data_IF_878644871863
#
_entry.id   IF_878644871863
#
_cell.length_a   1.000
_cell.length_b   1.000
_cell.length_c   1.000
_cell.angle_alpha   90.00
_cell.angle_beta   90.00
_cell.angle_gamma   90.00
#
_symmetry.space_group_name_H-M   'P 1'
#
loop_
_entity.id
_entity.type
_entity.pdbx_description
1 polymer ?
#
# COMPACT_ATOMS: atom_id res chain seq x y z
N UNK A 1 -12.44 0.32 -8.83
CA UNK A 1 -12.73 -0.17 -7.78
C UNK A 1 -11.73 0.56 -6.72
N UNK A 2 -11.66 1.64 -5.79
CA UNK A 2 -10.82 2.53 -4.86
C UNK A 2 -9.83 1.11 -4.68
N UNK A 3 -8.58 1.12 -4.46
CA UNK A 3 -7.54 0.04 -4.01
C UNK A 3 -7.31 0.09 -2.32
N UNK A 4 -8.03 -0.73 -1.92
CA UNK A 4 -8.13 -0.30 -0.65
C UNK A 4 -6.78 -0.69 -0.06
N UNK A 5 -6.59 0.18 0.72
CA UNK A 5 -5.21 0.47 1.25
C UNK A 5 -5.19 -0.07 2.75
N UNK A 6 -4.43 -1.19 3.33
CA UNK A 6 -3.95 -1.29 4.88
C UNK A 6 -3.81 -0.25 5.65
N UNK A 7 -4.32 0.00 6.61
CA UNK A 7 -4.32 1.06 7.48
C UNK A 7 -4.34 0.05 8.91
N UNK A 8 -3.35 0.57 10.20
CA UNK A 8 -3.39 0.26 11.17
C UNK A 8 -3.60 1.41 12.41
N UNK A 9 -3.58 0.93 13.37
CA UNK A 9 -3.76 1.81 14.55
C UNK A 9 -3.48 0.73 15.76
N UNK A 10 -2.90 1.83 17.04
CA UNK A 10 -2.81 1.59 18.34
C UNK A 10 -3.35 2.56 19.00
N UNK A 11 -4.38 2.02 19.98
CA UNK A 11 -4.72 3.02 21.01
C UNK A 11 -3.65 3.64 22.35
N UNK A 12 -4.30 4.58 22.79
CA UNK A 12 -2.90 5.20 23.61
C UNK A 12 -4.05 4.22 24.99
N UNK A 13 -3.42 5.01 26.20
CA UNK A 13 -3.30 4.67 27.69
C UNK A 13 -4.23 5.46 28.35
N UNK A 14 -4.62 6.95 27.50
CA UNK A 14 -5.11 8.33 28.63
C UNK A 14 -6.29 7.42 29.37
N UNK A 15 -7.45 6.33 28.63
CA UNK A 15 -8.34 6.03 29.64
C UNK A 15 -7.62 5.48 30.93
N UNK A 16 -6.64 4.21 30.53
CA UNK A 16 -6.67 3.36 31.76
C UNK A 16 -5.74 4.51 32.60
N UNK A 17 -4.86 5.06 32.43
CA UNK A 17 -4.48 6.41 33.05
C UNK A 17 -4.72 7.14 33.83
N UNK A 18 -6.50 7.24 33.24
CA UNK A 18 -7.84 8.21 34.14
C UNK A 18 -6.88 9.70 33.61
N UNK A 19 -6.11 9.80 32.64
CA UNK A 19 -6.36 11.25 31.85
C UNK A 19 -7.53 11.72 31.06
N UNK A 20 -7.82 10.58 30.53
CA UNK A 20 -9.37 10.79 29.31
C UNK A 20 -10.36 10.23 30.79
N UNK A 21 -11.89 10.89 30.86
CA UNK A 21 -12.53 10.71 31.18
C UNK A 21 -13.87 10.53 30.88
N UNK A 22 -14.58 9.38 30.66
CA UNK A 22 -16.01 9.10 29.69
C UNK A 22 -16.74 9.87 30.35
N UNK A 23 -18.10 10.48 29.61
CA UNK A 23 -19.01 11.01 30.60
C UNK A 23 -20.01 9.86 31.13
N UNK A 24 -21.09 10.29 32.21
CA UNK A 24 -21.49 9.17 32.63
C UNK A 24 -22.65 8.18 32.18
N UNK A 25 -22.63 8.75 30.73
CA UNK A 25 -23.77 8.19 30.05
C UNK A 25 -22.87 7.14 29.25
N UNK A 26 -21.52 7.06 29.65
CA UNK A 26 -20.27 5.95 28.78
C UNK A 26 -19.68 5.28 30.07
N UNK A 27 -20.11 5.21 30.89
CA UNK A 27 -19.46 4.40 32.02
C UNK A 27 -18.91 3.10 31.91
N UNK A 28 -19.80 2.16 31.12
CA UNK A 28 -19.43 0.88 30.82
C UNK A 28 -18.58 0.19 29.24
N UNK A 29 -18.39 1.95 28.86
CA UNK A 29 -16.82 1.37 27.95
C UNK A 29 -15.85 0.22 27.99
N UNK A 30 -16.10 -1.03 27.25
CA UNK A 30 -15.39 -1.73 26.82
C UNK A 30 -14.92 -2.06 25.43
N UNK A 31 -13.95 -2.81 25.16
CA UNK A 31 -12.91 -2.91 24.18
C UNK A 31 -13.18 -4.08 23.64
N UNK A 32 -14.78 -4.08 22.24
CA UNK A 32 -14.65 -5.30 21.11
C UNK A 32 -14.09 -6.82 21.17
N UNK A 33 -13.91 -7.66 20.96
CA UNK A 33 -12.94 -8.98 20.15
C UNK A 33 -12.37 -8.53 18.96
N UNK A 34 -12.66 -7.35 18.45
CA UNK A 34 -12.03 -6.48 16.80
C UNK A 34 -11.04 -5.71 17.96
N UNK A 35 -11.21 -5.32 18.93
CA UNK A 35 -10.28 -3.99 19.42
C UNK A 35 -10.38 -2.88 19.46
N UNK A 36 -11.92 -2.61 19.09
CA UNK A 36 -12.67 -1.54 18.93
C UNK A 36 -13.25 -0.69 20.17
N UNK A 37 -13.03 -0.03 20.56
CA UNK A 37 -13.71 0.88 21.90
C UNK A 37 -15.47 0.46 21.56
N UNK A 38 -15.88 -0.15 22.28
CA UNK A 38 -18.12 -0.04 22.23
C UNK A 38 -18.22 -0.05 23.42
N UNK A 39 -19.97 0.53 23.34
CA UNK A 39 -20.75 0.00 24.40
C UNK A 39 -21.04 -0.72 24.90
N UNK A 40 -21.16 -1.61 26.22
CA UNK A 40 -21.22 -2.98 26.85
C UNK A 40 -23.11 -3.82 26.45
N UNK A 41 -23.54 -3.10 26.04
CA UNK A 41 -25.19 -3.05 25.65
C UNK A 41 -25.10 -3.07 24.14
N UNK A 42 -24.62 -2.75 23.25
CA UNK A 42 -24.67 -2.33 21.85
C UNK A 42 -25.86 -1.24 21.40
N UNK A 43 -25.76 -0.68 22.03
CA UNK A 43 -26.95 0.31 21.96
C UNK A 43 -25.88 1.63 20.86
N UNK A 44 -26.54 1.55 19.63
CA UNK A 44 -26.18 2.46 18.51
C UNK A 44 -26.19 3.82 18.86
N UNK A 45 -27.25 4.56 19.68
CA UNK A 45 -27.14 5.70 20.19
C UNK A 45 -26.06 6.33 21.15
N UNK A 46 -25.69 5.70 22.00
CA UNK A 46 -24.56 5.41 22.80
C UNK A 46 -23.15 4.99 22.12
N UNK A 47 -23.19 4.29 21.10
CA UNK A 47 -22.27 4.12 20.18
C UNK A 47 -21.65 5.83 19.39
N UNK A 48 -22.92 6.59 19.05
CA UNK A 48 -22.52 7.67 18.60
C UNK A 48 -22.54 8.52 19.56
N UNK A 49 -22.57 8.93 20.88
CA UNK A 49 -21.63 9.57 21.88
C UNK A 49 -20.12 9.62 22.08
N UNK A 50 -20.24 8.02 22.32
CA UNK A 50 -18.90 7.16 21.85
C UNK A 50 -18.33 7.77 20.87
N UNK A 51 -18.48 7.60 19.89
CA UNK A 51 -17.65 7.94 18.77
C UNK A 51 -17.49 9.95 19.09
N UNK A 52 -18.11 10.31 19.52
CA UNK A 52 -17.98 11.71 19.49
C UNK A 52 -16.98 11.51 20.54
N UNK A 53 -16.93 11.21 21.89
CA UNK A 53 -16.93 11.88 23.17
C UNK A 53 -15.07 11.19 22.83
N UNK A 54 -14.86 10.19 21.66
CA UNK A 54 -13.30 9.73 20.96
C UNK A 54 -12.59 10.58 20.28
N UNK A 55 -13.18 11.15 19.79
CA UNK A 55 -12.54 12.20 18.68
C UNK A 55 -11.49 13.44 19.93
N UNK A 56 -12.33 13.96 20.76
CA UNK A 56 -11.95 15.12 21.73
C UNK A 56 -11.66 14.22 23.28
N UNK A 57 -11.58 13.09 23.59
CA UNK A 57 -11.76 12.27 25.10
C UNK A 57 -9.80 12.85 25.51
N UNK A 58 -9.13 12.83 24.87
CA UNK A 58 -7.66 13.22 24.83
C UNK A 58 -7.19 13.70 23.75
N UNK A 59 -5.86 14.59 23.73
CA UNK A 59 -4.50 14.80 22.80
C UNK A 59 -4.59 13.64 21.45
N UNK A 60 -4.99 12.74 21.86
CA UNK A 60 -4.92 11.96 20.86
C UNK A 60 -6.14 11.68 19.80
N UNK A 61 -6.24 12.19 18.91
CA UNK A 61 -7.83 11.71 17.88
C UNK A 61 -7.92 10.20 17.96
N UNK A 62 -9.15 9.87 17.87
CA UNK A 62 -9.71 8.98 18.19
C UNK A 62 -9.42 7.96 19.71
N UNK A 63 -8.44 8.72 20.27
CA UNK A 63 -7.21 7.49 21.31
C UNK A 63 -6.58 6.87 20.79
N UNK A 64 -6.41 7.07 19.67
CA UNK A 64 -5.35 6.79 18.72
C UNK A 64 -3.51 7.13 19.01
N UNK A 65 -3.17 6.60 19.87
CA UNK A 65 -1.43 7.04 19.82
C UNK A 65 -0.76 6.95 18.65
N UNK A 66 -0.86 6.16 17.83
CA UNK A 66 -0.54 6.36 16.27
C UNK A 66 -1.67 5.47 15.39
N UNK A 67 -1.48 6.09 14.25
CA UNK A 67 -2.42 5.52 13.15
C UNK A 67 -1.44 5.65 11.83
N UNK A 68 -1.44 4.68 10.82
CA UNK A 68 -0.53 4.74 10.06
C UNK A 68 -1.62 4.00 8.72
N UNK A 69 -1.85 4.89 7.38
CA UNK A 69 -1.40 3.84 6.38
C UNK A 69 -0.51 3.29 6.05
N UNK A 70 -0.26 1.50 6.04
CA UNK A 70 1.02 0.90 6.06
C UNK A 70 0.73 0.97 4.43
N UNK A 71 -0.44 0.09 3.48
CA UNK A 71 0.26 -0.02 2.37
C UNK A 71 -0.79 -0.47 1.38
N UNK A 72 -0.86 -0.92 -0.16
CA UNK A 72 -1.34 -1.01 -0.55
C UNK A 72 -1.55 -2.26 -1.17
N UNK A 73 -2.38 -3.23 -2.00
CA UNK A 73 -2.82 -4.66 -1.77
C UNK A 73 -1.03 -4.73 -2.83
N UNK A 74 -0.36 -4.12 -3.62
CA UNK A 74 0.79 -4.04 -4.69
C UNK A 74 2.02 -4.10 -3.57
N UNK A 75 1.94 -3.55 -2.85
CA UNK A 75 3.41 -3.37 -2.18
C UNK A 75 2.97 -5.10 -1.21
N UNK A 76 1.58 -4.77 -0.40
CA UNK A 76 2.16 -6.24 0.13
C UNK A 76 2.36 -7.13 -0.72
N UNK A 77 2.19 -7.86 -1.89
CA UNK A 77 2.50 -8.55 -2.92
C UNK A 77 4.21 -8.55 -2.66
N UNK A 78 4.54 -7.58 -3.14
CA UNK A 78 6.22 -6.96 -3.61
C UNK A 78 6.88 -7.69 -1.69
N UNK A 79 6.23 -6.71 -1.13
CA UNK A 79 6.89 -6.63 0.82
C UNK A 79 6.76 -8.49 0.77
N UNK A 80 6.04 -9.26 0.35
CA UNK A 80 6.02 -10.62 0.59
C UNK A 80 6.68 -11.88 0.08
N UNK A 81 7.29 -11.08 -1.61
CA UNK A 81 8.26 -11.53 -2.83
C UNK A 81 9.52 -11.22 -1.84
N UNK A 82 9.93 -9.93 -1.49
CA UNK A 82 11.07 -10.07 -1.05
C UNK A 82 11.40 -10.68 0.00
N UNK A 83 10.54 -10.87 1.02
CA UNK A 83 10.61 -11.80 2.36
C UNK A 83 10.93 -13.14 2.15
N UNK A 84 9.79 -13.51 0.76
CA UNK A 84 10.81 -14.99 0.14
C UNK A 84 12.37 -14.79 -0.78
N UNK A 85 12.38 -14.08 -0.88
CA UNK A 85 13.84 -13.72 -1.90
C UNK A 85 14.76 -13.83 -0.41
N UNK A 86 14.58 -12.56 0.54
CA UNK A 86 15.51 -12.92 2.20
C UNK A 86 15.59 -14.15 2.59
N UNK A 87 14.40 -14.78 2.01
CA UNK A 87 14.43 -16.32 3.36
C UNK A 87 13.18 -15.85 3.74
N UNK A 88 12.28 -16.54 4.11
CA UNK A 88 11.14 -17.16 4.98
C UNK A 88 11.41 -16.95 6.12
N UNK A 89 12.27 -18.00 6.72
CA UNK A 89 12.88 -18.40 8.04
C UNK A 89 13.16 -16.96 9.01
N UNK A 90 13.31 -15.98 8.27
CA UNK A 90 13.89 -14.59 9.22
C UNK A 90 12.49 -13.85 8.96
N UNK A 91 11.27 -14.01 8.91
CA UNK A 91 10.09 -13.42 8.82
C UNK A 91 9.12 -13.98 9.71
N UNK A 92 9.47 -14.87 10.72
CA UNK A 92 7.89 -15.78 10.88
C UNK A 92 7.10 -14.79 11.58
N UNK A 93 7.09 -13.91 12.42
CA UNK A 93 6.32 -13.11 12.95
C UNK A 93 5.65 -11.99 11.79
N UNK A 94 6.04 -11.52 11.29
CA UNK A 94 5.66 -10.61 9.79
C UNK A 94 4.68 -11.36 9.21
N UNK A 95 5.27 -12.74 8.44
CA UNK A 95 4.68 -13.72 7.88
C UNK A 95 3.18 -14.08 8.54
N UNK A 96 2.53 -14.45 9.56
CA UNK A 96 2.19 -14.44 10.43
C UNK A 96 0.91 -12.99 10.58
N UNK A 97 1.50 -11.92 11.38
CA UNK A 97 0.90 -10.54 10.66
C UNK A 97 0.42 -10.45 9.52
N UNK A 98 0.71 -10.69 8.39
CA UNK A 98 0.38 -10.75 7.01
C UNK A 98 -0.73 -11.21 6.69
N UNK A 99 -0.59 -12.33 7.54
CA UNK A 99 -1.68 -13.28 6.90
C UNK A 99 -2.84 -12.78 7.84
N UNK A 100 -2.90 -12.04 9.06
CA UNK A 100 -3.87 -11.76 9.60
C UNK A 100 -4.67 -10.31 9.20
N UNK A 101 -3.80 -9.72 8.66
CA UNK A 101 -4.08 -8.07 7.89
C UNK A 101 -6.11 -8.32 7.70
N UNK A 102 -6.39 -7.23 8.47
CA UNK A 102 -8.19 -7.46 8.49
C UNK A 102 -8.38 -8.15 9.01
N UNK A 103 -8.26 -8.94 9.31
CA UNK A 103 -9.07 -10.87 10.25
C UNK A 103 -8.96 -10.24 12.08
N UNK A 104 -7.86 -9.97 12.61
CA UNK A 104 -7.59 -9.89 13.91
C UNK A 104 -6.36 -8.62 14.05
N UNK A 105 -6.84 -8.53 15.56
CA UNK A 105 -5.81 -7.83 15.86
C UNK A 105 -4.24 -8.22 16.44
N UNK A 106 -3.05 -7.34 16.18
CA UNK A 106 -2.18 -7.98 16.03
C UNK A 106 -1.48 -7.95 17.97
N UNK A 107 -1.45 -8.96 18.75
CA UNK A 107 -0.80 -8.77 19.83
C UNK A 107 0.29 -8.22 20.38
N UNK A 108 0.17 -7.25 21.36
CA UNK A 108 1.47 -6.52 21.84
C UNK A 108 2.97 -7.03 21.39
N UNK A 109 2.40 -8.38 22.06
CA UNK A 109 3.56 -9.27 22.58
C UNK A 109 4.59 -9.87 21.56
N UNK A 110 3.64 -9.75 20.36
CA UNK A 110 4.37 -9.79 19.35
C UNK A 110 5.39 -8.81 18.31
N UNK A 111 5.19 -7.62 19.01
CA UNK A 111 6.00 -6.06 18.80
C UNK A 111 7.24 -6.19 18.87
N UNK A 112 7.77 -6.31 19.61
CA UNK A 112 8.95 -7.01 19.92
C UNK A 112 10.16 -7.20 18.46
N UNK A 113 9.54 -8.92 18.60
CA UNK A 113 9.95 -10.10 17.67
C UNK A 113 9.61 -9.34 15.99
N UNK A 114 8.11 -8.48 15.72
CA UNK A 114 8.09 -7.80 14.31
C UNK A 114 9.17 -6.80 14.57
N UNK A 115 9.69 -6.36 15.29
CA UNK A 115 10.55 -5.02 15.30
C UNK A 115 11.91 -5.40 14.71
N UNK A 116 12.26 -6.79 15.14
CA UNK A 116 13.47 -7.12 14.65
C UNK A 116 13.80 -7.54 13.59
N UNK A 117 12.13 -8.51 12.72
CA UNK A 117 12.20 -8.75 11.31
C UNK A 117 12.10 -7.34 10.59
N UNK A 118 11.46 -6.44 11.01
CA UNK A 118 11.33 -5.61 10.19
C UNK A 118 12.96 -4.70 9.76
N UNK A 119 13.56 -4.56 10.70
CA UNK A 119 14.84 -3.95 11.06
C UNK A 119 15.54 -4.95 10.06
N UNK A 120 15.43 -6.05 10.14
CA UNK A 120 16.30 -6.81 9.35
C UNK A 120 15.76 -6.98 8.06
N UNK A 121 14.81 -6.85 7.45
CA UNK A 121 14.61 -6.74 6.21
C UNK A 121 15.16 -5.03 5.61
N UNK A 122 14.97 -4.19 6.53
CA UNK A 122 15.49 -3.05 6.00
C UNK A 122 17.10 -2.90 5.94
N UNK A 123 17.67 -3.92 6.98
CA UNK A 123 19.05 -4.19 6.48
C UNK A 123 19.45 -4.54 5.51
N UNK A 124 19.05 -5.23 4.62
CA UNK A 124 18.68 -6.83 4.09
C UNK A 124 18.37 -6.53 2.61
N UNK A 125 17.28 -6.15 2.32
CA UNK A 125 16.40 -5.85 0.85
C UNK A 125 16.50 -4.70 0.31
N UNK A 126 17.91 -4.03 0.28
CA UNK A 126 18.29 -2.81 -0.95
C UNK A 126 19.44 -3.48 -1.67
N UNK A 127 19.30 -4.35 -1.99
CA UNK A 127 20.87 -5.28 -3.00
C UNK A 127 20.58 -4.84 -4.26
N UNK A 128 19.22 -5.25 -4.83
CA UNK A 128 19.15 -5.17 -6.30
C UNK A 128 18.53 -3.86 -6.97
N UNK A 129 19.23 -3.44 -8.40
CA UNK A 129 18.31 -2.82 -8.91
C UNK A 129 16.77 -3.03 -9.13
N UNK A 130 15.72 -1.71 -8.73
CA UNK A 130 14.50 -1.43 -9.25
C UNK A 130 14.26 -0.87 -10.98
N UNK A 131 13.67 -1.43 -11.51
CA UNK A 131 13.56 -1.23 -12.51
C UNK A 131 12.25 0.34 -12.45
N UNK A 132 12.61 1.61 -13.23
CA UNK A 132 11.78 2.72 -13.17
C UNK A 132 10.95 3.13 -14.69
N UNK A 133 10.14 3.94 -14.14
CA UNK A 133 9.23 4.79 -15.71
C UNK A 133 9.66 6.07 -15.53
N UNK A 134 10.29 6.75 -16.30
CA UNK A 134 10.76 8.35 -15.94
C UNK A 134 9.84 8.88 -17.45
N UNK A 135 9.72 9.84 -17.07
CA UNK A 135 9.37 11.36 -18.57
C UNK A 135 10.76 11.10 -19.00
N UNK A 136 10.92 11.10 -20.60
CA UNK A 136 12.17 10.85 -20.77
C UNK A 136 12.71 12.20 -21.52
N UNK A 137 14.33 12.65 -20.11
CA UNK A 137 14.85 13.70 -19.97
C UNK A 137 14.98 14.49 -19.01
N UNK A 138 13.88 13.97 -18.37
CA UNK A 138 13.31 14.17 -17.00
C UNK A 138 13.69 13.34 -15.36
N UNK A 139 13.91 13.94 -14.60
CA UNK A 139 14.17 13.12 -13.31
C UNK A 139 12.93 12.68 -12.36
N UNK A 140 11.67 12.63 -13.36
CA UNK A 140 10.25 12.86 -13.03
C UNK A 140 9.72 11.51 -13.24
N UNK A 141 9.83 10.57 -11.74
CA UNK A 141 9.06 9.40 -12.05
C UNK A 141 7.55 8.88 -12.09
N UNK A 142 7.16 8.68 -13.23
CA UNK A 142 5.82 8.37 -13.57
C UNK A 142 5.03 7.04 -12.94
N UNK A 143 5.93 5.96 -13.09
CA UNK A 143 5.63 4.43 -12.09
C UNK A 143 7.17 3.79 -12.19
N UNK A 144 6.70 3.38 -10.53
CA UNK A 144 7.75 2.60 -10.30
C UNK A 144 7.05 1.06 -9.73
N UNK A 145 8.01 0.09 -9.61
CA UNK A 145 7.35 -1.28 -9.46
C UNK A 145 6.71 -1.77 -8.19
N UNK A 146 6.87 -0.65 -7.36
CA UNK A 146 6.60 -0.68 -5.70
C UNK A 146 4.75 -0.65 -6.32
N UNK A 147 4.45 0.35 -7.10
CA UNK A 147 3.30 0.65 -7.40
C UNK A 147 1.83 -0.87 -8.33
N UNK A 148 3.45 -2.01 -8.59
CA UNK A 148 2.55 -2.95 -8.86
C UNK A 148 3.00 -3.54 -10.38
N UNK A 149 3.85 -4.91 -10.28
CA UNK A 149 3.79 -5.81 -11.61
C UNK A 149 2.26 -5.41 -12.11
N UNK A 150 2.28 -5.68 -13.50
CA UNK A 150 0.81 -5.56 -14.45
C UNK A 150 -0.47 -5.18 -13.46
N UNK A 151 -0.11 -3.73 -13.70
CA UNK A 151 -1.43 -2.97 -13.37
C UNK A 151 -2.85 -3.69 -14.90
N UNK A 152 -3.66 -4.28 -14.31
CA UNK A 152 -4.65 -4.57 -14.83
C UNK A 152 -5.23 -3.22 -15.06
N UNK A 153 -4.99 -3.26 -16.61
CA UNK A 153 -6.26 -1.35 -16.91
C UNK A 153 -7.08 -1.97 -17.90
N UNK A 154 -7.22 -3.21 -18.64
CA UNK A 154 -8.73 -4.25 -19.26
C UNK A 154 -8.62 -5.45 -18.83
N UNK A 155 -9.46 -6.07 -19.09
CA UNK A 155 -9.79 -7.55 -18.32
C UNK A 155 -8.66 -8.48 -19.08
N UNK A 156 -7.97 -8.56 -19.79
CA UNK A 156 -6.90 -9.19 -20.49
C UNK A 156 -5.35 -8.40 -20.31
N UNK A 157 -5.63 -7.05 -20.46
CA UNK A 157 -3.90 -6.27 -20.27
C UNK A 157 -3.50 -5.90 -19.49
N UNK A 158 -2.42 -6.36 -18.92
CA UNK A 158 -1.38 -5.86 -17.97
C UNK A 158 -0.04 -5.13 -18.60
N UNK A 159 0.31 -3.61 -17.55
CA UNK A 159 1.19 -2.84 -18.00
C UNK A 159 1.88 -2.96 -17.27
N UNK A 160 3.92 -3.32 -17.01
CA UNK A 160 4.29 -3.18 -16.17
C UNK A 160 5.74 -2.65 -16.92
N UNK A 161 6.87 -2.47 -15.61
CA UNK A 161 8.28 -2.41 -15.50
C UNK A 161 8.68 -3.51 -15.01
N UNK A 162 9.77 -4.05 -15.73
CA UNK A 162 11.06 -4.47 -15.17
C UNK A 162 12.43 -4.39 -15.51
N UNK A 163 13.63 -5.09 -15.46
CA UNK A 163 14.79 -4.64 -15.26
C UNK A 163 14.96 -4.86 -17.22
N UNK A 164 14.19 -5.58 -18.36
CA UNK A 164 13.99 -5.42 -19.15
C UNK A 164 13.32 -4.38 -19.73
N UNK A 165 12.51 -3.31 -19.06
CA UNK A 165 11.91 -2.23 -19.80
C UNK A 165 10.74 -2.13 -19.46
N UNK A 166 9.70 -1.13 -19.85
CA UNK A 166 8.71 -1.62 -19.81
C UNK A 166 7.83 -2.39 -20.73
N UNK A 167 6.90 -3.13 -20.23
CA UNK A 167 6.20 -4.40 -21.16
C UNK A 167 4.84 -3.95 -20.92
N UNK A 168 3.89 -4.42 -22.51
CA UNK A 168 2.67 -4.92 -21.93
C UNK A 168 2.34 -6.30 -22.56
N UNK A 169 1.47 -6.94 -21.84
CA UNK A 169 0.95 -8.25 -22.01
C UNK A 169 -0.34 -8.43 -21.59
N UNK A 170 -0.68 -9.26 -22.74
CA UNK A 170 -2.21 -9.75 -22.50
C UNK A 170 -2.16 -11.09 -21.68
N UNK A 171 -3.07 -11.55 -20.85
CA UNK A 171 -3.31 -13.20 -20.27
C UNK A 171 -4.12 -13.89 -21.74
N UNK A 172 -3.47 -15.00 -21.44
CA UNK A 172 -4.43 -15.93 -22.66
C UNK A 172 -4.19 -17.55 -22.02
N UNK A 173 -4.61 -17.96 -22.10
CA UNK A 173 -5.55 -19.80 -21.21
C UNK A 173 -4.29 -20.55 -21.50
N UNK A 174 -2.84 -20.05 -22.26
CA UNK A 174 -1.93 -20.68 -22.43
C UNK A 174 -0.83 -19.53 -21.60
N UNK A 175 -0.95 -19.00 -20.99
CA UNK A 175 0.29 -18.34 -20.44
C UNK A 175 0.06 -16.58 -21.26
N UNK A 176 0.37 -15.90 -20.25
CA UNK A 176 0.49 -14.50 -20.73
C UNK A 176 1.91 -14.04 -22.24
N UNK A 177 1.27 -13.14 -22.89
CA UNK A 177 2.08 -13.23 -24.40
C UNK A 177 2.04 -11.77 -24.49
N UNK A 178 3.39 -11.46 -24.50
CA UNK A 178 3.77 -9.90 -24.66
C UNK A 178 3.29 -9.18 -25.93
N UNK A 179 3.14 -8.28 -25.94
CA UNK A 179 2.34 -7.58 -27.02
C UNK A 179 3.47 -6.27 -27.39
N UNK A 180 4.00 -5.98 -26.55
CA UNK A 180 5.37 -4.42 -26.34
C UNK A 180 6.22 -4.94 -25.62
N UNK A 181 7.53 -3.92 -25.87
CA UNK A 181 8.51 -4.15 -24.69
C UNK A 181 9.70 -3.49 -25.37
N UNK A 182 9.86 -2.21 -24.21
CA UNK A 182 11.16 -1.11 -24.76
C UNK A 182 11.46 -0.65 -23.84
N UNK A 183 12.50 0.19 -23.69
CA UNK A 183 13.13 0.90 -22.30
C UNK A 183 13.29 2.15 -22.59
N UNK A 184 13.32 2.62 -24.42
CA UNK A 184 12.77 3.87 -24.54
C UNK A 184 11.12 3.95 -25.83
N UNK A 185 10.39 4.67 -25.02
CA UNK A 185 9.21 4.96 -26.37
C UNK A 185 8.33 5.99 -26.33
N UNK A 186 7.46 6.13 -27.35
CA UNK A 186 6.80 6.96 -26.82
C UNK A 186 5.36 6.63 -26.46
N UNK A 187 4.11 7.18 -26.09
CA UNK A 187 2.57 6.83 -25.86
C UNK A 187 2.19 8.10 -26.89
N UNK A 188 0.70 7.58 -27.41
CA UNK A 188 -0.19 8.76 -28.10
C UNK A 188 -1.51 8.14 -27.96
N UNK A 189 -2.31 8.69 -27.33
CA UNK A 189 -3.52 9.01 -27.34
C UNK A 189 -4.15 8.78 -28.70
N UNK A 190 -4.88 7.34 -29.29
CA UNK A 190 -5.54 7.36 -30.50
C UNK A 190 -6.53 7.81 -30.47
N UNK A 191 -7.35 7.22 -29.74
CA UNK A 191 -9.05 7.26 -29.02
C UNK A 191 -8.93 7.92 -27.83
N UNK A 192 -9.97 8.83 -27.71
CA UNK A 192 -9.80 9.26 -25.74
C UNK A 192 -10.60 8.12 -25.26
N UNK A 193 -11.84 7.29 -26.01
CA UNK A 193 -12.71 6.50 -25.59
C UNK A 193 -13.94 6.91 -24.95
N UNK A 194 -14.67 7.07 -24.80
CA UNK A 194 -16.22 7.66 -24.05
C UNK A 194 -16.44 6.74 -22.49
N UNK A 195 -17.68 6.61 -22.51
CA UNK A 195 -18.47 6.02 -21.05
C UNK A 195 -18.63 4.93 -21.44
N UNK A 196 -18.36 4.58 -22.86
CA UNK A 196 -18.75 2.60 -22.88
C UNK A 196 -17.34 1.98 -23.62
N UNK A 197 -16.96 3.15 -24.31
CA UNK A 197 -15.07 2.27 -24.86
C UNK A 197 -13.92 2.90 -23.90
N UNK A 198 -12.85 1.68 -23.55
CA UNK A 198 -12.00 2.13 -22.96
C UNK A 198 -10.82 3.13 -24.51
N UNK A 199 -10.21 4.11 -24.05
CA UNK A 199 -9.27 4.83 -24.50
C UNK A 199 -8.44 3.87 -25.41
N UNK A 200 -7.59 4.09 -26.37
CA UNK A 200 -6.67 3.41 -27.31
C UNK A 200 -5.64 4.42 -27.31
N UNK A 201 -4.44 3.51 -27.22
CA UNK A 201 -3.18 4.10 -26.56
C UNK A 201 -1.84 3.37 -27.36
N UNK A 202 -1.50 4.44 -28.71
CA UNK A 202 -0.58 3.88 -29.25
C UNK A 202 1.10 4.10 -28.46
N UNK A 203 1.91 2.83 -28.41
CA UNK A 203 2.70 2.68 -28.06
C UNK A 203 4.03 2.26 -29.29
N UNK A 204 5.44 3.04 -29.04
CA UNK A 204 6.21 3.46 -30.74
C UNK A 204 7.69 2.96 -29.58
N UNK A 205 8.50 2.31 -29.90
CA UNK A 205 10.03 2.47 -29.91
C UNK A 205 11.09 3.33 -31.37
N UNK A 206 10.25 3.16 -31.99
CA UNK A 206 11.00 3.36 -33.51
C UNK A 206 10.84 2.34 -34.58
N UNK A 207 11.18 1.39 -33.61
CA UNK A 207 11.19 -0.45 -34.59
C UNK A 207 9.86 -0.97 -34.13
N UNK A 208 9.24 -1.19 -33.48
CA UNK A 208 7.91 -1.84 -33.37
C UNK A 208 6.46 -0.81 -32.96
N UNK A 209 5.60 -0.64 -33.33
CA UNK A 209 4.45 -0.33 -32.78
C UNK A 209 3.30 -1.04 -32.05
N UNK A 210 2.50 -0.61 -31.05
CA UNK A 210 1.22 -1.38 -30.56
C UNK A 210 0.06 -0.43 -30.59
N UNK A 211 -1.43 -0.64 -31.05
CA UNK A 211 -2.00 -0.20 -30.32
C UNK A 211 -3.17 -0.77 -29.47
N UNK A 212 -3.38 -0.39 -28.67
CA UNK A 212 -3.87 -1.21 -27.18
C UNK A 212 -5.16 -0.44 -26.82
N UNK A 213 -6.24 -1.08 -26.35
CA UNK A 213 -7.89 -0.16 -25.76
C UNK A 213 -7.26 -0.01 -24.19
N UNK A 214 -6.29 0.51 -24.00
CA UNK A 214 -5.94 0.93 -22.58
C UNK A 214 -5.81 2.58 -21.99
N UNK A 215 -5.69 3.06 -20.93
CA UNK A 215 -5.54 4.39 -20.66
C UNK A 215 -3.89 4.73 -20.81
N UNK A 216 -3.55 5.94 -20.87
CA UNK A 216 -2.08 6.29 -21.26
C UNK A 216 -1.71 6.24 -19.96
N UNK A 217 -0.48 6.18 -20.09
CA UNK A 217 0.19 5.84 -18.59
C UNK A 217 0.63 7.73 -18.25
N UNK A 218 0.01 8.03 -16.85
CA UNK A 218 -0.34 9.39 -16.64
C UNK A 218 0.66 9.94 -15.10
N UNK A 219 0.65 11.05 -14.85
CA UNK A 219 1.39 10.79 -13.80
C UNK A 219 0.87 10.56 -12.27
N UNK A 220 1.30 9.97 -11.53
CA UNK A 220 0.67 9.66 -10.25
C UNK A 220 -0.23 10.81 -9.49
N UNK A 221 -1.35 10.40 -9.41
CA UNK A 221 -2.46 12.11 -8.76
C UNK A 221 -2.88 13.01 -9.66
N UNK A 222 -2.49 12.74 -11.22
CA UNK A 222 -2.96 13.85 -12.26
C UNK A 222 -3.69 13.22 -12.98
N UNK A 223 -5.15 14.74 -13.41
CA UNK A 223 -5.61 14.24 -13.94
C UNK A 223 -5.34 13.76 -15.69
N UNK A 224 -5.90 12.92 -16.65
CA UNK A 224 -6.01 13.21 -18.08
C UNK A 224 -4.96 14.14 -18.69
N UNK A 225 -5.51 15.23 -18.30
CA UNK A 225 -4.99 16.34 -18.71
C UNK A 225 -3.10 16.71 -18.81
N UNK A 226 -2.63 15.86 -18.10
CA UNK A 226 -1.03 15.58 -18.50
C UNK A 226 -0.55 14.28 -18.76
N UNK A 227 -0.47 14.04 -19.65
CA UNK A 227 0.20 12.69 -20.21
C UNK A 227 1.80 12.57 -20.88
N UNK A 228 2.88 12.25 -20.10
CA UNK A 228 4.22 12.50 -21.12
C UNK A 228 3.82 11.69 -22.03
N UNK A 229 4.76 12.08 -23.34
CA UNK A 229 4.31 11.49 -24.74
C UNK A 229 5.91 11.20 -24.58
N UNK A 230 6.98 11.08 -24.15
CA UNK A 230 7.98 10.43 -24.28
C UNK A 230 8.67 9.60 -23.20
N UNK A 231 8.64 8.21 -22.86
CA UNK A 231 8.61 7.71 -21.62
C UNK A 231 10.58 6.57 -21.31
N UNK A 232 10.89 6.93 -20.99
CA UNK A 232 12.15 6.13 -20.69
C UNK A 232 12.63 5.09 -19.50
N UNK A 233 12.54 3.35 -19.04
CA UNK A 233 13.02 3.22 -18.22
C UNK A 233 14.14 3.29 -17.78
N UNK A 234 14.69 3.57 -16.23
CA UNK A 234 15.56 3.62 -15.58
C UNK A 234 16.16 2.59 -14.64
N UNK A 235 16.82 2.27 -14.40
CA UNK A 235 16.91 1.06 -13.41
C UNK A 235 18.45 2.18 -12.34
N UNK A 236 17.96 1.83 -10.72
CA UNK A 236 18.31 2.06 -9.75
C UNK A 236 18.68 1.31 -8.39
N UNK A 237 19.40 1.51 -7.91
CA UNK A 237 19.17 1.06 -6.50
C UNK A 237 17.87 1.24 -5.52
N UNK A 238 16.87 0.55 -5.48
CA UNK A 238 16.11 0.89 -4.55
C UNK A 238 16.73 1.43 -2.97
N UNK A 239 16.43 2.40 -2.79
CA UNK A 239 16.57 3.45 -1.64
C UNK A 239 15.66 3.47 -0.39
N UNK A 240 15.94 2.95 0.73
CA UNK A 240 15.05 3.51 1.68
C UNK A 240 13.59 4.65 1.40
N UNK A 241 13.67 5.22 0.80
CA UNK A 241 12.42 6.04 0.37
C UNK A 241 11.81 5.26 -0.16
N UNK A 242 12.09 4.43 -1.11
CA UNK A 242 10.51 3.60 -2.18
C UNK A 242 9.86 2.77 -1.17
N UNK A 243 10.52 2.37 -0.04
CA UNK A 243 9.57 1.96 1.41
C UNK A 243 9.82 2.39 2.53
N UNK A 244 9.66 3.66 2.39
CA UNK A 244 10.33 4.97 3.63
C UNK A 244 8.27 4.63 3.82
N UNK A 245 7.43 4.90 3.21
CA UNK A 245 6.31 4.54 4.18
C UNK A 245 5.56 3.60 4.50
N UNK A 246 5.89 2.48 3.88
CA UNK A 246 5.14 0.91 4.25
C UNK A 246 5.75 0.96 5.56
N UNK A 247 7.39 0.25 5.36
CA UNK A 247 7.83 -0.47 6.33
C UNK A 247 8.23 0.45 7.33
N UNK A 248 8.49 1.90 6.87
CA UNK A 248 8.50 2.66 8.61
C UNK A 248 7.11 2.64 9.42
N UNK A 249 6.26 2.71 8.23
CA UNK A 249 4.53 2.58 9.27
C UNK A 249 4.64 1.36 9.97
N UNK A 250 4.71 0.33 9.40
CA UNK A 250 5.13 -1.28 10.34
C UNK A 250 5.68 -1.18 11.04
N UNK A 251 7.12 -0.36 11.13
CA UNK A 251 8.19 0.01 12.30
C UNK A 251 7.62 0.94 13.34
N UNK A 252 6.28 1.95 13.33
CA UNK A 252 6.16 2.40 14.13
C UNK A 252 4.80 2.31 14.87
N UNK A 253 4.37 1.20 14.27
CA UNK A 253 3.31 0.63 14.59
C UNK A 253 3.43 -0.01 15.47
N UNK A 254 4.16 -0.93 15.81
CA UNK A 254 4.67 -2.47 16.01
C UNK A 254 6.17 -1.80 17.38
N UNK A 255 6.56 -0.67 16.92
CA UNK A 255 6.99 0.40 18.29
C UNK A 255 5.86 0.95 19.15
N UNK A 256 4.86 1.49 18.75
CA UNK A 256 3.68 1.78 19.54
C UNK A 256 2.80 0.48 20.27
N UNK A 257 2.63 -0.66 19.91
CA UNK A 257 2.10 -1.09 20.42
C UNK A 257 3.00 -1.96 21.85
N UNK A 258 4.43 -1.60 21.39
CA UNK A 258 5.07 -2.38 22.57
C UNK A 258 5.58 -0.93 23.47
N UNK A 259 5.50 0.44 23.47
CA UNK A 259 5.57 1.35 23.88
C UNK A 259 4.39 1.08 25.05
N UNK A 260 2.75 0.68 24.60
CA UNK A 260 1.41 1.28 24.91
C UNK A 260 1.32 -0.18 25.75
N UNK A 261 1.64 -1.66 25.36
CA UNK A 261 1.01 -2.68 26.03
C UNK A 261 -0.22 -2.65 24.80
N UNK A 262 -0.27 -2.09 24.15
CA UNK A 262 -1.59 -2.23 23.46
C UNK A 262 -1.76 -3.12 22.00
N UNK A 263 -2.76 -4.20 21.07
CA UNK A 263 -2.78 -4.16 20.22
C UNK A 263 -2.90 -3.80 18.94
N UNK A 264 -1.78 -4.00 17.86
CA UNK A 264 -2.43 -2.99 16.84
C UNK A 264 -3.98 -3.91 16.14
N UNK A 265 -4.35 -2.87 15.54
CA UNK A 265 -6.18 -2.72 14.96
C UNK A 265 -5.82 -2.48 13.65
N UNK A 266 -6.07 -3.65 12.62
CA UNK A 266 -6.26 -2.95 11.30
C UNK A 266 -7.50 -2.45 10.45
N UNK A 267 -7.94 -1.90 9.47
CA UNK A 267 -8.90 -1.26 9.01
C UNK A 267 -8.12 -0.26 7.29
#
# INVERSE_FOLDING_TARGET
MPVMGVSGYVHCNCLRDGRARPPAELSDIVVDRDGCWDVSDGDWRRRLVLNEWLQRACPHREMEFITERVANHGFLGRFSSEMEELGRQHFPVLEHVLSQLNAAPVPAELGQAALAEVDYFIQRAFIEDDALLYEAGTDVVIWDEAYGRAVEQAADLGMGVDLGGFFVRRACEDGDVELFRATRFTQEVVDPGDDTTPPSVRFADGTHEVTLPIGPIGYPGVGPERVPANLETRTRPPTLHDYRFSVYALRRLFAAAVETGNPINWC
#
